data_IF_797292772801
#
_entry.id   IF_797292772801
#
_cell.length_a   1.000
_cell.length_b   1.000
_cell.length_c   1.000
_cell.angle_alpha   90.00
_cell.angle_beta   90.00
_cell.angle_gamma   90.00
#
_symmetry.space_group_name_H-M   'P 1'
#
loop_
_entity.id
_entity.type
_entity.pdbx_description
1 polymer ?
#
# COMPACT_ATOMS: atom_id res chain seq x y z
N UNK A 1 20.42 -7.08 15.75
CA UNK A 1 21.26 -8.21 14.93
C UNK A 1 19.90 -9.34 14.45
N UNK A 2 19.12 -8.93 13.83
CA UNK A 2 18.02 -9.83 13.24
C UNK A 2 18.38 -11.18 13.13
N UNK A 3 17.76 -12.48 13.15
CA UNK A 3 17.98 -13.79 12.95
C UNK A 3 17.86 -14.12 11.66
N UNK A 4 18.71 -14.44 10.64
CA UNK A 4 18.47 -15.24 9.96
C UNK A 4 17.41 -16.31 9.94
N UNK A 5 16.61 -16.61 9.95
CA UNK A 5 15.11 -17.33 10.25
C UNK A 5 14.02 -17.79 9.36
N UNK A 6 13.01 -18.68 9.28
CA UNK A 6 12.10 -18.28 8.45
C UNK A 6 11.37 -17.50 8.90
N UNK A 7 11.04 -16.45 8.47
CA UNK A 7 9.59 -15.00 9.01
C UNK A 7 8.74 -15.97 9.06
N UNK A 8 8.39 -15.38 10.34
CA UNK A 8 6.75 -15.65 10.72
C UNK A 8 5.90 -14.25 10.89
N UNK A 9 4.59 -14.76 11.13
CA UNK A 9 4.10 -13.31 11.82
C UNK A 9 4.45 -12.27 12.83
N UNK A 10 4.76 -13.37 13.68
CA UNK A 10 5.57 -12.55 15.09
C UNK A 10 6.64 -11.91 15.00
N UNK A 11 7.71 -12.20 13.79
CA UNK A 11 8.73 -11.56 13.84
C UNK A 11 8.76 -11.06 12.70
N UNK A 12 7.28 -10.65 12.27
CA UNK A 12 6.96 -9.55 10.97
C UNK A 12 6.64 -8.46 12.09
N UNK A 13 6.02 -8.43 12.72
CA UNK A 13 5.25 -7.90 13.82
C UNK A 13 6.36 -7.16 14.59
N UNK A 14 7.46 -7.78 15.29
CA UNK A 14 8.95 -7.68 15.60
C UNK A 14 9.17 -6.57 14.99
N UNK A 15 9.97 -7.18 13.65
CA UNK A 15 10.46 -5.82 13.25
C UNK A 15 9.82 -4.72 12.83
N UNK A 16 8.42 -4.58 12.48
CA UNK A 16 7.90 -3.29 12.10
C UNK A 16 8.37 -2.74 13.08
N UNK A 17 7.32 -2.86 14.34
CA UNK A 17 7.80 -2.15 15.89
C UNK A 17 8.88 -1.98 16.31
N UNK A 18 9.80 -2.93 16.36
CA UNK A 18 11.45 -2.38 16.10
C UNK A 18 11.66 -0.88 15.38
N UNK A 19 11.62 -1.40 14.05
CA UNK A 19 11.70 -0.07 13.19
C UNK A 19 10.84 1.19 13.63
N UNK A 20 9.49 1.30 13.98
CA UNK A 20 8.79 2.39 14.47
C UNK A 20 9.43 2.99 16.25
N UNK A 21 10.11 1.83 17.02
CA UNK A 21 10.86 2.28 17.60
C UNK A 21 11.94 3.14 17.54
N UNK A 22 12.78 2.59 16.87
CA UNK A 22 13.92 3.15 16.01
C UNK A 22 15.24 1.91 16.76
N UNK A 23 14.47 1.01 17.17
CA UNK A 23 15.48 -0.46 17.94
C UNK A 23 16.07 -0.45 16.82
N UNK A 24 15.51 -0.72 15.82
CA UNK A 24 15.92 -1.41 14.15
C UNK A 24 15.98 0.07 13.31
N UNK A 25 17.24 -0.07 12.40
CA UNK A 25 17.07 0.74 11.43
C UNK A 25 16.86 0.46 10.29
N UNK A 26 16.72 0.92 9.06
CA UNK A 26 16.14 0.34 7.90
C UNK A 26 17.08 -0.40 6.83
N UNK A 27 18.19 -0.03 7.03
CA UNK A 27 19.63 -0.63 6.38
C UNK A 27 19.54 -2.05 6.80
N UNK A 28 19.68 -2.42 8.36
CA UNK A 28 19.64 -3.62 9.27
C UNK A 28 18.77 -4.39 9.05
N UNK A 29 17.28 -3.96 8.37
CA UNK A 29 15.91 -4.69 7.87
C UNK A 29 15.97 -5.08 6.62
N UNK A 30 16.63 -4.14 5.58
CA UNK A 30 16.42 -4.53 4.44
C UNK A 30 17.98 -5.61 4.16
N UNK A 31 18.67 -5.23 4.83
CA UNK A 31 20.16 -6.34 4.95
C UNK A 31 19.87 -7.29 5.44
N UNK A 32 18.84 -7.81 6.48
CA UNK A 32 17.89 -9.13 6.85
C UNK A 32 17.09 -9.65 6.37
N UNK A 33 16.38 -8.67 5.35
CA UNK A 33 14.96 -9.14 4.61
C UNK A 33 16.29 -9.92 3.25
N UNK A 34 16.92 -9.01 2.93
CA UNK A 34 17.90 -9.64 1.59
C UNK A 34 18.67 -11.28 1.98
N UNK A 35 18.74 -11.43 3.17
CA UNK A 35 19.35 -12.66 3.90
C UNK A 35 18.60 -13.34 3.71
N UNK A 36 16.96 -13.22 4.40
CA UNK A 36 15.92 -14.34 4.33
C UNK A 36 15.45 -14.13 3.30
N UNK A 37 15.11 -13.72 1.89
CA UNK A 37 15.07 -14.37 0.51
C UNK A 37 16.31 -15.14 -0.08
N UNK A 38 18.07 -14.79 0.45
CA UNK A 38 18.70 -15.86 -0.41
C UNK A 38 18.58 -16.91 0.81
N UNK A 39 17.83 -16.74 1.51
CA UNK A 39 17.94 -18.53 2.29
C UNK A 39 16.65 -19.42 1.53
N UNK A 40 15.96 -18.95 1.83
CA UNK A 40 14.09 -19.11 1.44
C UNK A 40 13.71 -19.19 0.00
N UNK A 41 14.45 -18.16 -0.94
CA UNK A 41 13.64 -17.81 -2.14
C UNK A 41 12.58 -17.44 -2.06
N UNK A 42 11.84 -18.29 -2.96
CA UNK A 42 10.07 -18.33 -3.53
C UNK A 42 9.86 -19.63 -1.89
N UNK A 43 10.08 -20.44 -1.69
CA UNK A 43 9.08 -21.01 -0.48
C UNK A 43 9.21 -20.59 0.75
N UNK A 44 9.46 -19.17 1.12
CA UNK A 44 8.83 -18.18 2.08
C UNK A 44 7.43 -18.70 2.55
N UNK A 45 7.45 -19.27 3.96
CA UNK A 45 6.29 -19.76 4.50
C UNK A 45 5.70 -18.29 5.06
N UNK A 46 5.49 -17.58 4.49
CA UNK A 46 5.00 -16.39 4.89
C UNK A 46 3.33 -16.25 4.06
N UNK A 47 2.29 -16.10 4.66
CA UNK A 47 1.01 -16.34 4.23
C UNK A 47 0.92 -14.74 4.13
N UNK A 48 -0.05 -14.24 2.69
CA UNK A 48 -0.61 -13.01 2.45
C UNK A 48 -1.08 -12.38 3.56
N UNK A 49 -1.97 -13.42 4.97
CA UNK A 49 -2.61 -12.31 5.81
C UNK A 49 -1.38 -12.52 6.81
N UNK A 50 -0.08 -13.40 7.03
CA UNK A 50 0.57 -13.18 7.96
C UNK A 50 1.86 -11.94 7.55
N UNK A 51 1.33 -11.29 6.37
CA UNK A 51 2.39 -10.25 5.99
C UNK A 51 3.05 -10.30 4.80
N UNK A 52 3.45 -11.20 3.59
CA UNK A 52 3.83 -11.71 2.66
C UNK A 52 4.49 -10.36 2.10
N UNK A 53 3.55 -9.65 1.11
CA UNK A 53 3.77 -8.47 0.96
C UNK A 53 4.39 -7.80 1.57
N UNK A 54 3.80 -7.00 2.65
CA UNK A 54 4.62 -6.32 3.76
C UNK A 54 6.29 -6.58 3.69
N UNK A 55 6.48 -8.03 3.86
CA UNK A 55 8.29 -8.78 4.03
C UNK A 55 8.82 -8.36 2.41
N UNK A 56 8.00 -8.20 1.58
CA UNK A 56 8.76 -8.21 0.29
C UNK A 56 8.63 -6.54 0.23
N UNK A 57 8.11 -5.57 0.81
CA UNK A 57 8.23 -4.00 0.79
C UNK A 57 9.43 -3.61 1.62
N UNK A 58 9.68 -4.29 2.67
CA UNK A 58 10.57 -3.85 3.52
C UNK A 58 11.91 -3.93 2.70
N UNK A 59 11.97 -4.61 1.41
CA UNK A 59 13.10 -4.28 0.45
C UNK A 59 13.80 -3.00 0.05
N UNK A 60 12.30 -2.01 -0.19
CA UNK A 60 12.36 -0.75 -0.37
C UNK A 60 12.52 0.39 0.60
N UNK A 61 13.04 0.05 2.06
CA UNK A 61 12.80 0.60 3.16
C UNK A 61 13.96 2.10 3.09
N UNK A 62 15.27 1.60 2.27
CA UNK A 62 16.88 2.44 2.15
C UNK A 62 16.06 3.02 0.74
N UNK A 63 15.35 2.63 0.28
CA UNK A 63 14.62 3.86 -1.18
C UNK A 63 14.51 5.27 -1.23
N UNK A 64 15.51 6.13 -1.30
CA UNK A 64 14.94 7.19 -1.45
C UNK A 64 13.81 7.82 -2.90
N UNK A 65 12.77 8.83 -2.22
CA UNK A 65 11.87 9.02 -2.97
C UNK A 65 11.82 10.68 -3.12
N UNK A 66 12.29 11.40 -4.31
CA UNK A 66 12.29 12.80 -4.26
C UNK A 66 10.86 13.33 -5.11
N UNK A 67 10.37 14.11 -4.12
CA UNK A 67 8.91 14.63 -4.27
C UNK A 67 8.96 15.78 -4.21
N UNK A 68 8.64 16.69 -4.81
CA UNK A 68 8.13 18.36 -4.20
C UNK A 68 9.35 19.09 -4.20
N UNK A 69 10.95 18.85 -4.61
CA UNK A 69 12.14 19.24 -3.80
C UNK A 69 12.78 19.25 -2.57
N UNK A 70 11.50 17.80 -1.92
CA UNK A 70 12.46 17.04 -0.89
C UNK A 70 12.99 15.89 -1.13
N UNK A 71 13.78 15.45 -0.48
CA UNK A 71 14.01 13.89 -0.20
C UNK A 71 13.48 13.08 0.95
N UNK A 72 12.92 12.18 0.76
CA UNK A 72 12.55 11.56 1.73
C UNK A 72 12.29 10.22 1.03
N UNK A 73 12.30 9.03 2.50
CA UNK A 73 12.48 7.51 1.84
C UNK A 73 10.80 7.32 1.51
N UNK A 74 10.92 5.90 -0.01
CA UNK A 74 9.42 5.29 -0.35
C UNK A 74 8.82 5.18 0.94
N UNK A 75 8.89 4.19 1.68
CA UNK A 75 8.12 3.46 2.49
C UNK A 75 7.93 4.59 3.87
N UNK A 76 7.05 5.39 4.15
CA UNK A 76 7.16 6.31 5.43
C UNK A 76 6.97 5.78 6.44
N UNK A 77 6.90 6.24 7.60
CA UNK A 77 6.48 5.52 9.00
C UNK A 77 5.65 5.56 9.10
N UNK A 78 4.37 6.04 8.35
CA UNK A 78 2.73 5.59 8.69
C UNK A 78 2.71 4.64 7.78
N UNK A 79 3.37 4.20 6.70
CA UNK A 79 2.97 2.78 5.80
C UNK A 79 3.26 1.43 6.79
N UNK A 80 4.46 1.84 7.76
CA UNK A 80 4.99 0.56 8.37
C UNK A 80 3.72 0.62 9.63
N UNK A 81 2.77 1.74 10.46
CA UNK A 81 1.54 1.63 10.99
C UNK A 81 0.58 0.63 10.32
N UNK A 82 0.67 1.20 8.88
CA UNK A 82 -0.72 0.58 8.09
C UNK A 82 -0.26 -1.40 8.08
N UNK A 83 0.68 -1.28 7.80
CA UNK A 83 1.30 -2.65 7.33
C UNK A 83 1.21 -3.69 9.01
N UNK A 84 1.50 -3.03 10.34
CA UNK A 84 1.08 -3.82 11.42
C UNK A 84 -0.95 -3.85 11.51
N UNK A 85 -1.90 -2.64 11.31
CA UNK A 85 -2.74 -3.22 11.70
C UNK A 85 -3.23 -4.09 10.43
N UNK A 86 -2.67 -4.18 9.42
CA UNK A 86 -3.63 -5.38 8.61
C UNK A 86 -3.21 -6.54 9.05
N UNK A 87 -2.04 -7.24 9.73
CA UNK A 87 -1.50 -7.54 9.87
C UNK A 87 -2.13 -8.40 11.49
N UNK A 88 -2.50 -7.56 11.93
CA UNK A 88 -2.97 -7.22 13.21
C UNK A 88 -4.67 -7.91 13.22
N UNK A 89 -4.81 -7.25 11.67
CA UNK A 89 -6.51 -7.21 11.42
C UNK A 89 -7.09 -6.42 12.28
N UNK A 90 -6.69 -5.48 12.21
CA UNK A 90 -7.30 -4.54 13.09
C UNK A 90 -8.26 -3.53 11.90
N UNK A 91 -9.56 -2.93 11.73
CA UNK A 91 -9.97 -2.65 10.54
C UNK A 91 -10.29 -1.28 10.31
N UNK A 92 -10.03 -0.59 9.15
CA UNK A 92 -10.48 0.95 8.91
C UNK A 92 -11.55 1.18 9.50
N UNK A 93 -11.29 2.48 10.12
CA UNK A 93 -12.79 3.40 10.95
C UNK A 93 -12.36 4.69 9.91
N UNK A 94 -11.70 5.34 9.24
CA UNK A 94 -11.73 6.44 8.37
C UNK A 94 -13.26 6.93 7.35
N UNK A 95 -13.32 7.80 7.34
CA UNK A 95 -14.85 7.78 6.61
C UNK A 95 -14.73 9.33 6.25
N UNK A 96 -14.86 9.52 4.91
CA UNK A 96 -14.79 10.81 3.87
C UNK A 96 -16.22 10.83 3.30
N UNK A 97 -16.84 11.92 3.47
CA UNK A 97 -18.11 12.22 2.39
C UNK A 97 -19.13 10.71 2.00
N UNK A 98 -19.18 10.49 3.14
CA UNK A 98 -19.85 8.33 2.46
C UNK A 98 -18.30 7.81 1.83
N UNK A 99 -17.48 8.19 1.54
CA UNK A 99 -16.46 6.87 1.16
C UNK A 99 -15.83 6.31 2.33
N UNK A 100 -15.89 5.23 2.49
CA UNK A 100 -15.10 4.30 3.67
C UNK A 100 -13.68 4.02 3.26
N UNK A 101 -12.69 4.17 3.80
CA UNK A 101 -11.76 2.98 3.60
C UNK A 101 -11.57 1.98 4.30
N UNK A 102 -10.91 1.37 3.57
CA UNK A 102 -11.00 -0.56 3.81
C UNK A 102 -9.45 -1.19 3.65
N UNK A 103 -9.10 -1.31 4.87
CA UNK A 103 -7.62 -2.21 4.87
C UNK A 103 -7.82 -3.79 3.88
N UNK A 104 -6.42 -3.81 3.14
CA UNK A 104 -6.49 -4.79 2.66
C UNK A 104 -6.71 -6.01 2.81
N UNK A 105 -7.04 -6.55 4.21
CA UNK A 105 -7.39 -7.64 4.43
C UNK A 105 -9.17 -7.74 4.96
N UNK A 106 -9.46 -6.55 4.47
CA UNK A 106 -10.85 -6.23 4.54
C UNK A 106 -11.75 -6.35 3.20
N UNK A 107 -10.98 -6.28 2.27
CA UNK A 107 -11.50 -6.50 0.49
C UNK A 107 -11.06 -7.87 0.53
N UNK A 108 -12.13 -8.47 -0.20
CA UNK A 108 -12.51 -9.52 -0.85
C UNK A 108 -11.15 -9.69 -2.12
N UNK A 109 -10.46 -10.44 -2.02
CA UNK A 109 -9.63 -10.86 -2.69
C UNK A 109 -10.39 -11.97 -4.09
N UNK A 110 -11.34 -12.65 -3.66
CA UNK A 110 -11.41 -13.21 -5.17
C UNK A 110 -12.47 -12.14 -5.96
N UNK A 111 -12.96 -10.93 -5.63
CA UNK A 111 -13.48 -10.59 -6.48
C UNK A 111 -12.43 -9.71 -7.96
N UNK A 112 -12.78 -9.61 -9.13
CA UNK A 112 -12.74 -9.16 -9.90
C UNK A 112 -12.48 -7.66 -10.16
N UNK A 113 -11.17 -7.29 -10.16
CA UNK A 113 -11.43 -5.59 -10.03
C UNK A 113 -11.22 -5.06 -11.81
N UNK A 114 -11.66 -4.35 -12.19
CA UNK A 114 -11.40 -3.75 -13.35
C UNK A 114 -11.00 -2.71 -13.77
N UNK A 115 -10.30 -2.36 -14.53
CA UNK A 115 -9.22 -1.01 -14.66
C UNK A 115 -10.70 0.23 -15.32
N UNK A 116 -11.07 1.26 -14.31
CA UNK A 116 -12.26 2.14 -14.77
C UNK A 116 -12.03 3.26 -15.17
N UNK A 117 -10.84 3.78 -14.69
CA UNK A 117 -10.27 5.08 -15.52
C UNK A 117 -9.14 5.46 -14.92
N UNK A 118 -8.18 6.19 -15.51
CA UNK A 118 -6.90 7.10 -14.92
C UNK A 118 -6.87 8.46 -14.48
N UNK A 119 -6.55 9.03 -13.63
CA UNK A 119 -6.15 10.25 -12.79
C UNK A 119 -4.32 10.90 -12.72
N UNK A 120 -5.02 11.88 -12.88
CA UNK A 120 -3.21 12.65 -12.88
C UNK A 120 -3.24 12.83 -11.24
N UNK A 121 -2.09 12.50 -10.83
CA UNK A 121 -1.75 12.69 -9.62
C UNK A 121 -0.97 13.89 -9.87
N UNK A 122 -1.33 14.55 -8.69
CA UNK A 122 -0.33 16.01 -8.26
C UNK A 122 -0.40 15.45 -6.67
N UNK A 123 0.34 16.44 -5.41
CA UNK A 123 0.73 16.67 -4.05
C UNK A 123 -1.01 17.30 -4.02
N UNK A 124 -1.64 17.92 -4.75
CA UNK A 124 -2.68 18.53 -4.46
C UNK A 124 -3.45 17.19 -4.50
N UNK A 125 -3.84 16.75 -5.12
CA UNK A 125 -4.59 15.47 -5.42
C UNK A 125 -4.62 14.07 -4.16
N UNK A 126 -3.47 13.95 -3.70
CA UNK A 126 -3.02 13.02 -2.94
C UNK A 126 -4.37 12.89 -1.94
N UNK A 127 -4.29 11.65 -1.81
CA UNK A 127 -5.59 11.29 -0.84
C UNK A 127 -5.46 11.55 0.84
N UNK A 128 -3.98 11.51 1.24
CA UNK A 128 -3.49 11.50 2.31
C UNK A 128 -4.66 12.89 3.12
N UNK A 129 -4.86 14.20 2.23
CA UNK A 129 -5.44 14.89 2.64
C UNK A 129 -6.44 14.99 3.00
N UNK A 130 -7.42 13.94 2.54
CA UNK A 130 -8.86 13.94 3.03
C UNK A 130 -9.00 12.85 4.46
N UNK A 131 -8.27 12.65 4.65
CA UNK A 131 -7.52 11.79 6.12
C UNK A 131 -8.69 10.27 5.34
N UNK A 132 -7.69 10.11 4.24
CA UNK A 132 -7.93 8.49 3.59
C UNK A 132 -6.33 8.10 3.33
N UNK A 133 -5.94 7.57 4.38
CA UNK A 133 -4.75 6.79 4.49
C UNK A 133 -3.51 5.88 3.82
N UNK A 134 -3.40 6.40 2.34
CA UNK A 134 -3.20 5.78 1.47
C UNK A 134 -1.64 4.37 1.63
N UNK A 135 -1.23 3.56 1.46
CA UNK A 135 -0.28 2.38 2.04
C UNK A 135 0.87 2.65 0.63
N UNK A 136 1.78 2.52 0.86
CA UNK A 136 2.95 2.42 -0.30
C UNK A 136 3.48 0.84 0.27
N UNK A 137 4.06 0.18 -0.71
CA UNK A 137 4.97 -1.10 -0.83
C UNK A 137 4.92 -1.69 -2.17
N UNK A 138 5.24 -2.56 -1.86
CA UNK A 138 5.11 -3.97 -3.31
C UNK A 138 4.12 -5.04 -2.87
N UNK A 139 3.11 -5.28 -3.78
CA UNK A 139 1.61 -6.26 -3.58
C UNK A 139 1.60 -7.34 -4.66
N UNK A 140 2.52 -7.50 -5.39
CA UNK A 140 2.69 -8.69 -6.39
C UNK A 140 4.14 -9.28 -6.58
N UNK A 141 4.64 -10.31 -7.24
CA UNK A 141 5.70 -10.94 -7.36
C UNK A 141 6.50 -10.09 -8.40
N UNK A 142 5.91 -9.17 -9.04
CA UNK A 142 6.72 -8.15 -9.86
C UNK A 142 7.62 -7.09 -9.47
N UNK A 143 7.80 -7.16 -8.00
CA UNK A 143 8.03 -6.32 -6.93
C UNK A 143 8.25 -4.80 -7.13
N UNK A 144 6.58 -4.51 -7.98
CA UNK A 144 6.56 -2.95 -8.46
C UNK A 144 6.23 -1.81 -7.30
N UNK A 145 6.94 -1.06 -7.40
CA UNK A 145 6.93 -0.18 -6.23
C UNK A 145 5.55 1.05 -6.12
N UNK A 146 4.71 0.95 -5.45
CA UNK A 146 2.95 1.50 -5.76
C UNK A 146 2.50 2.38 -4.51
N UNK A 147 1.84 2.99 -4.65
CA UNK A 147 0.97 3.28 -3.65
C UNK A 147 -0.44 2.86 -3.74
N UNK A 148 -1.46 2.23 -2.66
CA UNK A 148 -2.65 1.93 -3.23
C UNK A 148 -3.84 2.66 -2.29
N UNK A 149 -4.82 2.38 -2.18
CA UNK A 149 -5.89 2.73 -1.17
C UNK A 149 -7.26 2.25 -1.63
N UNK A 150 -7.93 1.14 -0.50
CA UNK A 150 -9.17 0.35 -0.70
C UNK A 150 -10.22 1.15 0.27
N UNK A 151 -11.38 1.54 -0.81
CA UNK A 151 -12.21 2.31 -0.64
C UNK A 151 -13.55 2.04 -0.58
N UNK A 152 -14.49 1.76 -0.05
CA UNK A 152 -16.06 1.06 -0.50
C UNK A 152 -16.96 2.49 -0.21
N UNK A 153 -17.62 2.44 -1.62
CA UNK A 153 -18.66 3.80 -1.90
C UNK A 153 -19.83 3.58 -2.41
N UNK A 154 -21.00 3.34 -1.83
CA UNK A 154 -22.39 2.72 -2.50
C UNK A 154 -22.47 1.68 -2.98
N UNK A 155 -21.93 0.83 -2.02
CA UNK A 155 -21.99 -0.81 -2.00
C UNK A 155 -20.60 -1.53 -3.06
N UNK A 156 -20.13 -0.33 -3.90
CA UNK A 156 -19.08 -0.67 -4.46
C UNK A 156 -17.83 -0.88 -4.07
N UNK A 157 -16.43 -1.05 -4.38
CA UNK A 157 -15.64 -1.45 -4.03
C UNK A 157 -14.48 -1.00 -4.65
N UNK A 158 -13.74 0.09 -4.47
CA UNK A 158 -12.68 1.00 -5.39
C UNK A 158 -11.28 0.57 -4.79
N UNK A 159 -10.44 0.41 -5.78
CA UNK A 159 -9.26 0.58 -5.47
C UNK A 159 -8.13 1.48 -6.21
N UNK A 160 -7.88 2.52 -5.45
CA UNK A 160 -6.95 3.74 -6.07
C UNK A 160 -5.59 3.10 -6.22
N UNK A 161 -4.18 3.15 -7.33
CA UNK A 161 -3.31 2.55 -7.69
C UNK A 161 -2.61 3.74 -7.98
N UNK A 162 -1.05 3.93 -7.48
CA UNK A 162 -0.47 4.93 -8.35
C UNK A 162 0.97 4.29 -8.53
N UNK A 163 1.68 3.75 -9.45
CA UNK A 163 2.68 3.07 -9.73
C UNK A 163 4.02 3.96 -9.55
N UNK A 164 4.98 3.68 -8.92
CA UNK A 164 6.32 4.79 -8.58
C UNK A 164 7.25 4.13 -10.26
N UNK A 165 6.89 4.63 -11.30
CA UNK A 165 8.05 4.65 -12.61
C UNK A 165 7.64 6.03 -13.58
N UNK A 166 7.80 5.64 -15.00
CA UNK A 166 7.87 6.67 -15.69
C UNK A 166 6.48 7.64 -15.97
N UNK A 167 4.98 6.80 -15.27
CA UNK A 167 3.84 7.43 -15.06
C UNK A 167 3.67 7.54 -14.12
N UNK A 168 4.81 7.59 -13.17
CA UNK A 168 4.13 8.49 -11.56
C UNK A 168 3.10 10.02 -11.48
N UNK A 169 2.89 10.18 -12.25
CA UNK A 169 1.86 11.51 -12.14
C UNK A 169 0.50 10.99 -12.71
N UNK A 170 0.40 9.72 -12.81
CA UNK A 170 -0.81 9.25 -12.76
C UNK A 170 -1.13 8.13 -11.88
N UNK A 171 -2.52 7.93 -11.81
CA UNK A 171 -3.25 7.00 -10.54
C UNK A 171 -3.94 6.27 -11.34
N UNK A 172 -4.26 5.05 -11.34
CA UNK A 172 -5.16 4.19 -11.69
C UNK A 172 -6.39 3.65 -10.68
N UNK A 173 -7.64 3.81 -11.30
CA UNK A 173 -8.95 3.62 -10.31
C UNK A 173 -9.31 2.00 -10.86
N UNK A 174 -8.84 1.22 -9.93
CA UNK A 174 -9.85 -0.22 -10.61
C UNK A 174 -11.24 -0.27 -9.21
N UNK A 175 -12.21 -1.22 -9.95
CA UNK A 175 -13.24 -1.55 -9.40
C UNK A 175 -14.21 -2.80 -9.57
N UNK A 176 -14.88 -2.97 -8.74
CA UNK A 176 -15.85 -4.12 -9.14
C UNK A 176 -17.10 -4.19 -9.84
N UNK A 177 -17.11 -2.65 -9.92
CA UNK A 177 -18.52 -2.19 -10.52
C UNK A 177 -18.10 -1.40 -11.64
N UNK A 178 -18.70 -1.82 -12.73
CA UNK A 178 -18.77 -0.91 -14.05
C UNK A 178 -19.76 -0.01 -14.55
N UNK A 179 -20.88 0.94 -13.36
CA UNK A 179 -21.86 1.83 -13.38
C UNK A 179 -21.05 2.94 -13.49
N UNK A 180 -20.90 3.61 -14.68
CA UNK A 180 -20.37 5.46 -14.83
C UNK A 180 -20.71 6.09 -14.55
N UNK A 181 -22.19 6.69 -13.63
CA UNK A 181 -22.61 7.57 -13.12
C UNK A 181 -22.10 7.43 -11.45
N UNK A 182 -21.75 6.01 -10.80
CA UNK A 182 -20.65 6.10 -9.30
C UNK A 182 -19.84 6.17 -9.47
N UNK A 183 -19.33 5.54 -10.46
CA UNK A 183 -17.93 6.09 -10.89
C UNK A 183 -17.43 7.51 -10.67
N UNK A 184 -18.21 8.21 -11.55
CA UNK A 184 -18.40 10.02 -11.71
C UNK A 184 -18.73 10.37 -10.03
N UNK A 185 -19.66 10.42 -9.49
CA UNK A 185 -20.06 10.71 -8.11
C UNK A 185 -19.03 10.00 -7.56
N UNK A 186 -18.36 9.10 -7.09
CA UNK A 186 -16.96 8.94 -6.39
C UNK A 186 -15.80 9.82 -6.25
N UNK A 187 -15.40 10.23 -8.12
CA UNK A 187 -14.25 10.98 -7.76
C UNK A 187 -14.47 12.19 -8.17
N UNK A 188 -15.87 12.57 -8.40
CA UNK A 188 -16.36 13.93 -7.47
C UNK A 188 -16.25 14.46 -6.25
N UNK A 189 -16.51 13.28 -5.27
CA UNK A 189 -16.09 13.56 -3.65
C UNK A 189 -14.54 13.71 -3.31
N UNK A 190 -14.17 12.66 -4.33
CA UNK A 190 -12.47 13.13 -4.02
C UNK A 190 -11.61 13.79 -4.84
N UNK A 191 -12.48 14.62 -5.37
CA UNK A 191 -11.83 15.67 -6.45
C UNK A 191 -10.94 15.68 -7.27
N UNK A 192 -11.28 14.29 -8.06
CA UNK A 192 -10.00 13.40 -8.97
C UNK A 192 -10.81 13.78 -9.87
N UNK A 193 -9.91 14.01 -11.18
CA UNK A 193 -10.02 14.30 -12.60
C UNK A 193 -10.01 13.27 -13.42
N UNK A 194 -10.73 12.42 -14.38
CA UNK A 194 -10.49 11.59 -15.16
C UNK A 194 -9.33 12.47 -16.35
N UNK A 195 -8.27 11.50 -16.74
CA UNK A 195 -7.56 11.87 -17.77
C UNK A 195 -7.43 10.49 -18.97
N UNK A 196 -8.29 11.12 -19.73
CA UNK A 196 -8.42 10.37 -20.92
C UNK A 196 -7.67 10.76 -22.08
N UNK A 197 -6.77 9.55 -22.44
CA UNK A 197 -5.87 9.64 -23.31
C UNK A 197 -6.57 9.90 -24.92
#
# INVERSE_FOLDING_TARGET
>A
MLLVKSPDRDSMLDVIAGLQSGKLSRPEVVSWQKAILNRFGDEMPLSVEDGLWYFHSLGFLDVPLVEGGGSSFFLRDRDLFEYQMDIEQVPANEVYQGICRRRSHEADTSAIRWPLTTYRYSEFTGLDRLGLPAVRGTFEARGDMVEHLHLAFDEAMFLVIRQFDEYSEQGLILGTDRDPGRLEAFLDKLGLEPFYF
#
